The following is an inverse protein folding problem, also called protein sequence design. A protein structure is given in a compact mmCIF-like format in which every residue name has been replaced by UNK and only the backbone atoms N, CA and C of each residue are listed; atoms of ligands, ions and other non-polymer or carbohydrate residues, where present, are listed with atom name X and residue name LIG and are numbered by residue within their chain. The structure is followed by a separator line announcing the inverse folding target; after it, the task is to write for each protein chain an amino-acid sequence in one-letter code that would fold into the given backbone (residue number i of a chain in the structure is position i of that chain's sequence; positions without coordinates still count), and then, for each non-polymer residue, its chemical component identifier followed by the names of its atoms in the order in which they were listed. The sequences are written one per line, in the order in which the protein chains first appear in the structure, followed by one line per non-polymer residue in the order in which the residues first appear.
data_IF_081518810536
#
_entry.id   IF_081518810536
#
_cell.length_a   1.000
_cell.length_b   1.000
_cell.length_c   1.000
_cell.angle_alpha   90.00
_cell.angle_beta   90.00
_cell.angle_gamma   90.00
#
_symmetry.space_group_name_H-M   'P 1'
#
loop_
_entity.id
_entity.type
_entity.pdbx_description
1 polymer ?
#
# COMPACT_ATOMS: atom_id res chain seq x y z
N UNK A 1 30.19 -15.50 -12.73
CA UNK A 1 30.84 -16.84 -13.35
C UNK A 1 31.05 -17.52 -13.10
N UNK A 2 31.07 -18.88 -13.67
CA UNK A 2 31.92 -20.32 -13.18
C UNK A 2 32.41 -20.51 -14.42
N UNK A 3 34.22 -20.79 -14.66
CA UNK A 3 34.53 -21.55 -15.36
C UNK A 3 34.38 -23.16 -16.09
N UNK A 4 34.17 -23.26 -17.17
CA UNK A 4 34.18 -24.94 -17.52
C UNK A 4 35.24 -25.76 -16.77
N UNK A 5 36.45 -25.38 -16.81
CA UNK A 5 37.55 -25.67 -16.29
C UNK A 5 37.51 -26.17 -15.14
N UNK A 6 36.74 -25.85 -14.43
CA UNK A 6 36.83 -25.99 -13.02
C UNK A 6 35.39 -27.21 -12.86
N UNK A 7 35.47 -28.30 -12.97
CA UNK A 7 34.01 -29.13 -13.06
C UNK A 7 33.88 -29.59 -11.77
N UNK A 8 34.04 -29.52 -10.62
CA UNK A 8 33.39 -29.54 -9.78
C UNK A 8 32.13 -28.50 -9.15
N UNK A 9 32.98 -26.90 -9.68
CA UNK A 9 31.49 -26.00 -9.73
C UNK A 9 30.92 -25.88 -10.47
N UNK A 10 31.10 -26.24 -11.77
CA UNK A 10 30.46 -26.37 -12.96
C UNK A 10 29.57 -27.25 -12.98
N UNK A 11 29.87 -28.36 -12.34
CA UNK A 11 28.34 -29.30 -11.62
C UNK A 11 27.61 -28.99 -11.07
N UNK A 12 28.12 -28.44 -9.85
CA UNK A 12 27.13 -27.77 -8.69
C UNK A 12 26.19 -26.24 -9.96
N UNK A 13 27.18 -25.98 -10.76
CA UNK A 13 26.04 -24.41 -10.95
C UNK A 13 24.81 -24.78 -12.22
N UNK A 14 25.32 -26.00 -12.80
CA UNK A 14 24.27 -26.23 -13.51
C UNK A 14 22.99 -27.26 -13.36
N UNK A 15 23.18 -27.70 -11.56
CA UNK A 15 22.49 -28.07 -10.84
C UNK A 15 21.37 -26.87 -10.59
N UNK A 16 21.96 -25.49 -10.60
CA UNK A 16 21.08 -24.60 -9.58
C UNK A 16 19.54 -24.27 -10.17
N UNK A 17 18.74 -23.96 -9.75
CA UNK A 17 17.47 -23.56 -10.58
C UNK A 17 17.00 -22.21 -9.55
N UNK A 18 15.99 -21.41 -10.46
CA UNK A 18 15.22 -20.16 -9.76
C UNK A 18 15.22 -20.72 -8.01
N UNK A 19 15.21 -19.67 -7.18
CA UNK A 19 14.99 -19.10 -5.72
C UNK A 19 15.68 -20.25 -4.93
N UNK A 20 17.17 -21.21 -5.56
CA UNK A 20 18.42 -21.19 -4.55
C UNK A 20 19.19 -20.57 -3.74
N UNK A 21 19.13 -20.79 -2.88
CA UNK A 21 19.80 -19.99 -2.03
C UNK A 21 21.17 -20.64 -2.21
N UNK A 22 22.22 -19.77 -2.46
CA UNK A 22 23.73 -20.15 -2.99
C UNK A 22 24.27 -19.27 -2.03
N UNK A 23 25.97 -19.76 -1.65
CA UNK A 23 26.91 -19.32 -1.55
C UNK A 23 28.35 -19.37 -2.33
N UNK A 24 28.51 -17.77 -2.60
CA UNK A 24 29.92 -17.87 -3.62
C UNK A 24 30.76 -16.87 -3.33
N UNK A 25 32.34 -17.84 -3.43
CA UNK A 25 33.44 -17.13 -3.75
C UNK A 25 34.26 -16.60 -3.93
N UNK A 26 34.76 -16.05 -4.46
CA UNK A 26 35.87 -15.90 -5.63
C UNK A 26 36.58 -14.34 -5.90
N UNK A 27 36.35 -14.18 -7.19
CA UNK A 27 37.80 -12.64 -7.22
C UNK A 27 36.38 -11.82 -8.63
N UNK A 28 36.54 -10.43 -7.91
CA UNK A 28 35.90 -9.61 -8.95
C UNK A 28 36.49 -9.08 -9.82
N UNK A 29 36.10 -9.42 -11.00
CA UNK A 29 36.72 -8.87 -12.36
C UNK A 29 35.91 -7.76 -13.24
N UNK A 30 36.55 -7.14 -13.62
CA UNK A 30 35.99 -6.00 -14.82
C UNK A 30 34.64 -7.01 -15.91
N UNK A 31 33.99 -6.84 -15.90
CA UNK A 31 33.22 -7.45 -17.58
C UNK A 31 33.69 -6.75 -18.80
N UNK A 32 34.31 -7.91 -19.79
CA UNK A 32 34.60 -7.72 -21.09
C UNK A 32 33.82 -6.85 -21.85
N UNK A 33 34.10 -6.32 -22.79
CA UNK A 33 33.29 -5.12 -23.52
C UNK A 33 32.53 -5.74 -24.26
N UNK A 34 31.54 -5.48 -24.50
CA UNK A 34 29.87 -5.90 -24.97
C UNK A 34 29.09 -6.72 -24.11
N UNK A 35 29.69 -6.90 -22.71
CA UNK A 35 28.69 -8.10 -21.85
C UNK A 35 28.46 -7.18 -20.42
N UNK A 36 28.80 -5.79 -20.45
CA UNK A 36 28.38 -4.69 -19.77
C UNK A 36 26.78 -4.68 -19.47
N UNK A 37 26.11 -4.48 -18.23
CA UNK A 37 24.76 -4.48 -18.23
C UNK A 37 24.45 -3.50 -17.57
N UNK A 38 24.33 -2.35 -18.33
CA UNK A 38 23.82 -0.78 -17.82
C UNK A 38 22.70 -0.93 -16.90
N UNK A 39 21.89 -1.61 -17.09
CA UNK A 39 20.48 -2.18 -16.31
C UNK A 39 20.93 -2.58 -15.14
N UNK A 40 22.12 -2.72 -14.50
CA UNK A 40 21.71 -3.32 -12.92
C UNK A 40 23.55 -2.42 -12.24
N UNK A 41 23.28 -2.14 -11.19
CA UNK A 41 24.22 -0.97 -10.34
C UNK A 41 25.72 -1.86 -10.67
N UNK A 42 26.04 -2.90 -10.76
CA UNK A 42 27.04 -4.05 -10.46
C UNK A 42 27.40 -4.09 -11.88
N UNK A 43 26.60 -3.96 -12.89
CA UNK A 43 27.12 -4.12 -14.32
C UNK A 43 28.06 -3.84 -14.71
N UNK A 44 29.14 -3.49 -14.05
CA UNK A 44 30.63 -3.20 -15.04
C UNK A 44 31.62 -4.09 -14.02
N UNK A 45 30.82 -4.78 -13.65
CA UNK A 45 31.91 -5.86 -12.66
C UNK A 45 31.06 -7.23 -12.91
N UNK A 46 31.82 -8.35 -12.33
CA UNK A 46 31.66 -9.93 -11.90
C UNK A 46 32.39 -10.51 -11.20
N UNK A 47 31.33 -11.43 -10.62
CA UNK A 47 32.17 -12.46 -9.51
C UNK A 47 33.05 -13.84 -10.32
N UNK A 48 33.92 -13.89 -10.17
CA UNK A 48 34.36 -15.12 -11.15
C UNK A 48 35.15 -15.94 -9.71
N UNK A 49 34.00 -17.46 -10.11
CA UNK A 49 34.08 -17.80 -8.75
C UNK A 49 35.12 -18.81 -8.62
N UNK A 50 35.44 -18.93 -7.37
CA UNK A 50 36.53 -19.93 -6.85
C UNK A 50 35.81 -21.11 -6.20
N UNK A 51 34.88 -20.89 -5.04
CA UNK A 51 33.93 -22.22 -4.44
C UNK A 51 32.14 -21.61 -5.39
N UNK A 52 31.81 -22.14 -4.80
CA UNK A 52 30.08 -22.62 -4.82
C UNK A 52 29.62 -23.43 -4.27
N UNK A 53 28.60 -22.87 -3.45
CA UNK A 53 27.91 -24.34 -2.50
C UNK A 53 26.04 -23.90 -2.57
N UNK A 54 25.24 -24.80 -2.83
CA UNK A 54 23.81 -24.87 -2.39
C UNK A 54 23.63 -24.77 -1.02
N UNK A 55 23.51 -24.02 -0.19
CA UNK A 55 22.84 -23.65 0.81
C UNK A 55 21.37 -24.19 1.12
N UNK A 56 20.25 -23.90 0.19
CA UNK A 56 19.03 -24.16 0.08
C UNK A 56 18.46 -24.42 -1.12
N UNK A 57 17.72 -25.33 -1.43
CA UNK A 57 16.84 -25.45 -2.29
C UNK A 57 15.67 -25.26 -2.58
N UNK A 58 14.90 -24.73 -3.64
CA UNK A 58 13.25 -24.36 -3.14
C UNK A 58 12.42 -25.09 -4.58
N UNK A 59 11.51 -25.40 -4.15
CA UNK A 59 10.36 -26.08 -5.30
C UNK A 59 10.75 -25.45 -5.97
N UNK A 60 9.55 -25.84 -7.80
CA UNK A 60 9.77 -24.96 -8.93
C UNK A 60 8.30 -23.39 -8.21
N UNK A 61 8.58 -23.22 -9.12
CA UNK A 61 8.16 -21.51 -8.51
C UNK A 61 6.67 -21.90 -9.55
N UNK A 62 5.56 -21.42 -9.37
CA UNK A 62 4.10 -21.29 -9.65
C UNK A 62 4.06 -20.67 -10.56
N UNK A 63 4.81 -19.72 -10.81
CA UNK A 63 5.02 -18.55 -11.97
C UNK A 63 5.89 -18.00 -11.86
N UNK A 64 6.72 -16.93 -13.15
CA UNK A 64 8.06 -16.22 -12.80
C UNK A 64 8.13 -15.10 -12.23
N UNK A 65 8.27 -14.23 -11.44
CA UNK A 65 8.38 -12.68 -10.91
C UNK A 65 9.00 -11.93 -12.24
N UNK A 66 9.31 -12.06 -13.06
CA UNK A 66 8.97 -10.91 -14.18
C UNK A 66 7.96 -10.26 -14.82
N UNK A 67 7.98 -9.18 -14.61
CA UNK A 67 7.42 -7.96 -15.16
C UNK A 67 6.30 -8.47 -16.65
N UNK A 68 7.14 -9.06 -17.41
CA UNK A 68 6.53 -9.62 -18.77
C UNK A 68 6.04 -10.59 -18.84
N UNK A 69 5.63 -11.34 -17.52
CA UNK A 69 5.12 -12.81 -17.84
C UNK A 69 3.24 -12.55 -17.14
N UNK A 70 2.38 -12.29 -18.10
CA UNK A 70 0.70 -12.33 -17.74
C UNK A 70 0.70 -13.59 -16.77
N UNK A 71 0.52 -13.63 -15.04
CA UNK A 71 -0.51 -14.56 -14.35
C UNK A 71 -1.66 -13.62 -13.97
N UNK A 72 -2.62 -15.05 -14.08
CA UNK A 72 -3.97 -14.91 -13.87
C UNK A 72 -4.05 -14.70 -12.32
N UNK A 73 -5.02 -13.69 -11.84
CA UNK A 73 -5.52 -13.33 -10.67
C UNK A 73 -5.73 -14.53 -9.48
N UNK A 74 -6.59 -15.14 -10.00
CA UNK A 74 -6.67 -16.63 -9.02
C UNK A 74 -4.96 -16.95 -8.21
N UNK A 75 -4.66 -17.18 -9.14
CA UNK A 75 -3.02 -17.81 -9.21
C UNK A 75 -2.22 -16.73 -8.08
N UNK A 76 -2.24 -15.74 -8.56
CA UNK A 76 -1.56 -14.10 -7.82
C UNK A 76 -2.38 -13.99 -6.81
N UNK A 77 -3.21 -14.52 -6.18
CA UNK A 77 -3.80 -14.49 -4.66
C UNK A 77 -3.49 -15.39 -4.09
N UNK A 78 -3.42 -16.63 -4.88
CA UNK A 78 -2.71 -18.38 -4.09
C UNK A 78 -2.23 -17.97 -3.54
N UNK A 79 -0.75 -17.65 -4.57
CA UNK A 79 0.47 -17.36 -4.03
C UNK A 79 1.00 -15.91 -3.64
N UNK A 80 -0.09 -15.20 -2.90
CA UNK A 80 0.43 -13.49 -2.68
C UNK A 80 1.65 -13.07 -2.42
N UNK A 81 2.39 -14.02 -1.27
CA UNK A 81 3.34 -13.97 -0.92
C UNK A 81 4.47 -14.00 -2.21
N UNK A 82 4.67 -14.60 -3.19
CA UNK A 82 5.58 -14.47 -4.67
C UNK A 82 4.91 -12.93 -5.66
N UNK A 83 3.37 -13.03 -5.61
CA UNK A 83 2.93 -11.91 -6.16
C UNK A 83 3.74 -10.28 -5.31
N UNK A 84 3.67 -10.53 -3.62
CA UNK A 84 4.32 -9.01 -3.75
C UNK A 84 5.41 -9.40 -3.97
N UNK A 85 6.75 -9.93 -4.36
CA UNK A 85 8.38 -9.93 -4.96
C UNK A 85 8.07 -9.45 -6.31
N UNK A 86 6.94 -9.06 -6.85
CA UNK A 86 7.34 -8.15 -7.85
C UNK A 86 7.21 -6.87 -7.88
N UNK A 87 7.87 -6.68 -8.60
CA UNK A 87 8.80 -4.98 -8.83
C UNK A 87 7.02 -4.03 -8.47
N UNK A 88 6.24 -4.38 -9.32
CA UNK A 88 5.61 -3.51 -9.48
C UNK A 88 4.52 -3.65 -8.61
N UNK A 89 4.56 -4.66 -7.65
CA UNK A 89 3.80 -4.59 -6.13
C UNK A 89 4.26 -3.94 -5.07
N UNK A 90 5.46 -4.04 -5.38
CA UNK A 90 6.73 -3.89 -4.06
C UNK A 90 6.24 -1.89 -4.28
N UNK A 91 6.37 -1.71 -5.64
CA UNK A 91 6.26 -0.10 -5.60
C UNK A 91 5.09 0.43 -5.02
N UNK A 92 3.74 -0.26 -5.77
CA UNK A 92 2.49 0.09 -5.52
C UNK A 92 2.10 -0.09 -3.43
N UNK A 93 2.69 -0.79 -2.98
CA UNK A 93 3.02 -0.87 -1.61
C UNK A 93 3.74 0.31 -1.11
N UNK A 94 5.15 0.53 -1.67
CA UNK A 94 5.80 1.64 -0.89
C UNK A 94 5.26 3.05 -1.77
N UNK A 95 4.60 3.57 -2.82
CA UNK A 95 3.93 4.12 -2.37
C UNK A 95 2.51 4.67 -1.94
N UNK A 96 2.04 3.38 -1.37
CA UNK A 96 1.17 3.47 -0.40
C UNK A 96 1.50 3.95 1.04
N UNK A 97 3.05 3.01 1.43
CA UNK A 97 3.21 3.23 2.41
C UNK A 97 3.85 5.06 2.76
N UNK A 98 4.14 5.89 1.42
CA UNK A 98 4.77 6.74 1.28
C UNK A 98 3.59 8.07 1.11
N UNK A 99 2.27 7.62 0.77
CA UNK A 99 1.21 8.67 1.01
C UNK A 99 0.40 8.97 2.01
N UNK A 100 0.66 7.38 2.87
CA UNK A 100 0.34 6.90 4.42
C UNK A 100 1.17 8.29 5.23
N UNK A 101 2.40 8.17 5.08
CA UNK A 101 3.51 9.19 5.91
C UNK A 101 3.53 10.42 4.98
N UNK A 102 3.28 11.22 4.67
CA UNK A 102 3.14 12.30 4.31
C UNK A 102 1.61 12.79 4.18
N UNK A 103 0.66 12.08 4.53
CA UNK A 103 -0.72 12.50 4.66
C UNK A 103 -0.38 12.66 6.12
N UNK A 104 0.26 12.18 7.08
CA UNK A 104 0.50 12.31 8.69
C UNK A 104 1.13 13.37 8.81
N UNK A 105 2.26 13.56 8.07
CA UNK A 105 3.35 15.05 7.78
C UNK A 105 2.45 16.38 7.66
N UNK A 106 1.75 15.76 6.31
CA UNK A 106 0.72 17.25 6.31
C UNK A 106 -0.22 17.71 7.25
N UNK A 107 -0.85 16.80 7.77
CA UNK A 107 -2.06 17.34 8.69
C UNK A 107 -1.25 17.05 10.24
N UNK A 108 -0.26 16.56 11.00
CA UNK A 108 0.52 16.80 11.90
C UNK A 108 1.24 18.43 11.63
N UNK A 109 1.71 18.54 10.82
CA UNK A 109 1.98 20.26 10.25
C UNK A 109 1.05 21.24 10.44
N UNK A 110 -0.09 20.92 10.54
CA UNK A 110 -1.40 21.99 10.40
C UNK A 110 -2.21 21.72 11.73
N UNK A 111 -1.38 21.18 12.76
CA UNK A 111 -1.92 20.98 14.04
C UNK A 111 -3.33 20.31 14.44
N UNK A 112 -3.65 19.07 13.14
CA UNK A 112 -4.21 17.94 13.61
C UNK A 112 -3.24 16.71 14.63
N UNK A 113 -3.98 16.36 15.36
CA UNK A 113 -3.34 15.06 16.09
C UNK A 113 -3.86 13.95 16.04
N UNK A 114 -2.58 12.77 15.46
CA UNK A 114 -3.33 11.72 15.02
C UNK A 114 -3.68 10.65 16.32
N UNK A 115 -4.68 10.43 16.96
CA UNK A 115 -5.52 9.77 17.83
C UNK A 115 -6.45 8.42 17.66
N UNK A 116 -5.46 7.27 18.08
CA UNK A 116 -5.84 6.26 17.68
C UNK A 116 -7.63 5.72 18.35
N UNK A 117 -8.39 5.24 17.99
CA UNK A 117 -9.44 5.58 18.22
C UNK A 117 -9.96 3.76 18.75
N UNK A 118 -11.12 2.75 19.74
CA UNK A 118 -11.39 1.25 19.95
C UNK A 118 -11.67 0.82 18.19
N UNK A 119 -11.02 -0.40 18.19
CA UNK A 119 -11.70 -1.08 16.94
C UNK A 119 -12.58 -2.02 17.58
N UNK A 120 -12.55 -2.26 18.82
CA UNK A 120 -13.66 -2.44 19.15
C UNK A 120 -14.97 -2.56 20.29
N UNK A 121 -16.27 -2.08 19.75
CA UNK A 121 -16.75 -0.89 20.25
C UNK A 121 -18.37 -1.84 20.09
N UNK A 122 -19.40 -0.85 20.20
CA UNK A 122 -20.83 -1.28 20.61
C UNK A 122 -21.13 -1.10 19.03
N UNK A 123 -22.47 -1.53 18.33
CA UNK A 123 -22.89 -0.99 17.31
C UNK A 123 -23.54 0.18 17.26
N UNK A 124 -23.07 1.08 16.23
CA UNK A 124 -23.56 2.23 15.85
C UNK A 124 -24.21 2.09 14.31
N UNK A 125 -25.48 2.72 14.69
CA UNK A 125 -26.54 3.39 13.26
C UNK A 125 -25.54 4.05 12.05
N UNK A 126 -24.86 3.84 11.50
CA UNK A 126 -23.72 4.45 10.40
C UNK A 126 -24.60 4.23 8.78
N UNK A 127 -25.47 3.48 9.01
CA UNK A 127 -26.35 3.22 7.61
C UNK A 127 -25.36 2.11 6.77
N UNK A 128 -24.77 0.99 7.00
CA UNK A 128 -24.17 -0.46 6.71
C UNK A 128 -24.30 -1.04 7.60
N UNK A 129 -24.41 -2.33 7.59
CA UNK A 129 -24.67 -3.70 8.59
C UNK A 129 -23.29 -3.85 9.14
N UNK A 130 -23.04 -4.03 10.57
CA UNK A 130 -21.94 -4.02 11.39
C UNK A 130 -21.58 -5.48 11.38
N UNK A 131 -20.04 -5.79 11.28
CA UNK A 131 -19.31 -6.85 11.84
C UNK A 131 -19.42 -7.44 12.81
N UNK A 132 -20.17 -8.30 13.86
CA UNK A 132 -20.14 -8.18 15.33
C UNK A 132 -19.15 -9.52 15.45
N UNK A 133 -18.71 -9.59 16.47
CA UNK A 133 -17.99 -10.40 17.25
C UNK A 133 -18.29 -10.88 18.42
N UNK A 134 -18.44 -12.33 18.58
CA UNK A 134 -19.46 -12.34 20.21
C UNK A 134 -18.40 -12.69 20.99
N UNK A 135 -18.91 -11.94 22.23
CA UNK A 135 -17.98 -11.71 23.83
C UNK A 135 -18.16 -13.10 24.30
N UNK A 136 -16.66 -14.02 24.90
CA UNK A 136 -16.55 -15.00 25.38
C UNK A 136 -17.18 -14.62 26.89
N UNK A 137 -16.43 -13.73 27.38
CA UNK A 137 -17.11 -13.30 28.65
C UNK A 137 -17.89 -13.03 29.20
N UNK A 138 -18.78 -12.20 28.22
CA UNK A 138 -20.23 -11.97 28.62
C UNK A 138 -20.83 -12.51 27.82
N UNK A 139 -22.04 -13.85 27.73
CA UNK A 139 -22.40 -14.68 27.28
C UNK A 139 -24.06 -13.72 26.94
N UNK A 140 -24.35 -13.84 25.40
CA UNK A 140 -25.39 -13.29 24.98
C UNK A 140 -24.54 -11.61 24.33
N UNK A 141 -23.75 -10.95 24.98
CA UNK A 141 -23.80 -9.59 24.57
C UNK A 141 -21.95 -10.20 22.76
N UNK A 142 -22.43 -8.72 22.50
CA UNK A 142 -21.29 -8.74 21.08
C UNK A 142 -20.62 -7.63 21.27
N UNK A 143 -19.39 -7.60 20.42
CA UNK A 143 -18.81 -6.12 20.56
C UNK A 143 -18.80 -5.45 18.69
N UNK A 144 -19.04 -4.52 17.83
CA UNK A 144 -18.74 -4.43 16.59
C UNK A 144 -17.54 -3.88 16.42
N UNK A 145 -17.32 -4.61 15.12
CA UNK A 145 -16.22 -3.79 14.32
C UNK A 145 -16.85 -2.10 13.55
N UNK A 146 -16.18 -0.74 13.87
CA UNK A 146 -16.36 0.27 13.53
C UNK A 146 -16.75 0.58 12.05
N UNK A 147 -17.86 1.16 11.33
CA UNK A 147 -18.16 1.51 10.12
C UNK A 147 -16.96 2.46 9.85
N UNK A 148 -17.20 3.73 11.05
CA UNK A 148 -15.88 4.36 10.75
C UNK A 148 -15.42 4.98 12.76
N UNK A 149 -14.59 5.84 12.77
CA UNK A 149 -14.50 6.48 13.79
C UNK A 149 -15.70 7.58 14.67
N UNK A 150 -16.94 7.65 13.76
CA UNK A 150 -17.66 8.15 13.62
C UNK A 150 -17.81 9.23 15.32
N UNK A 151 -18.11 8.41 15.95
CA UNK A 151 -18.57 8.17 17.14
C UNK A 151 -17.90 9.13 18.07
N UNK A 152 -16.24 8.72 18.11
CA UNK A 152 -15.07 8.85 18.68
C UNK A 152 -15.09 10.21 18.49
N UNK A 153 -14.62 10.55 17.26
CA UNK A 153 -14.10 11.98 16.78
C UNK A 153 -14.89 12.84 17.28
N UNK A 154 -16.43 12.93 17.30
CA UNK A 154 -17.14 13.42 18.07
C UNK A 154 -17.23 13.73 19.80
N UNK A 155 -16.65 12.80 19.98
CA UNK A 155 -16.31 13.23 21.32
C UNK A 155 -15.27 13.39 21.78
N UNK A 156 -14.00 13.38 21.13
CA UNK A 156 -12.83 14.04 21.06
C UNK A 156 -12.90 15.66 20.96
N UNK A 157 -14.07 16.11 19.87
CA UNK A 157 -14.17 17.44 19.45
C UNK A 157 -14.96 17.97 20.89
N UNK A 158 -15.93 17.33 21.78
CA UNK A 158 -16.21 17.69 22.89
C UNK A 158 -15.36 17.99 23.69
N UNK A 159 -14.33 16.66 23.45
CA UNK A 159 -13.19 17.22 25.26
C UNK A 159 -12.17 17.81 24.56
N UNK A 160 -12.33 19.07 24.07
CA UNK A 160 -11.60 20.01 23.44
C UNK A 160 -10.56 19.71 22.70
N UNK A 161 -9.90 18.33 22.05
CA UNK A 161 -8.87 18.49 20.85
C UNK A 161 -9.37 19.27 19.73
N UNK A 162 -9.73 19.74 19.36
CA UNK A 162 -9.92 20.49 18.39
C UNK A 162 -9.82 20.41 16.98
N UNK A 163 -8.83 19.43 16.58
CA UNK A 163 -8.30 19.02 15.56
C UNK A 163 -7.83 17.64 15.32
N UNK A 164 -8.46 16.89 14.74
CA UNK A 164 -8.47 15.52 14.83
C UNK A 164 -7.90 14.47 13.76
N UNK A 165 -7.46 13.42 13.20
CA UNK A 165 -7.25 13.03 12.17
C UNK A 165 -6.68 11.59 12.61
N UNK A 166 -7.10 10.08 12.35
CA UNK A 166 -6.76 8.81 11.97
C UNK A 166 -6.52 8.16 10.75
N UNK A 167 -5.30 7.59 10.27
CA UNK A 167 -5.89 6.62 9.23
C UNK A 167 -5.85 5.06 9.96
N UNK A 168 -7.09 4.86 9.67
CA UNK A 168 -7.94 3.76 10.20
C UNK A 168 -8.67 3.15 9.17
N UNK A 169 -8.63 1.71 10.07
CA UNK A 169 -9.29 0.54 9.61
C UNK A 169 -10.72 0.42 9.49
N UNK A 170 -11.89 0.28 8.74
CA UNK A 170 -13.32 0.66 9.02
C UNK A 170 -13.96 -0.86 8.49
N UNK A 171 -14.98 -1.02 8.58
CA UNK A 171 -15.16 -2.79 8.33
C UNK A 171 -17.22 -1.82 8.05
N UNK A 172 -17.26 -2.59 7.13
CA UNK A 172 -18.58 -2.51 6.54
C UNK A 172 -19.35 -3.78 5.88
N UNK A 173 -20.18 -4.68 6.11
CA UNK A 173 -20.98 -5.72 5.55
C UNK A 173 -22.08 -5.12 4.95
N UNK A 174 -21.09 -5.19 3.58
CA UNK A 174 -22.19 -4.67 2.59
C UNK A 174 -22.31 -5.62 1.19
N UNK A 175 -22.77 -5.55 0.58
CA UNK A 175 -22.63 -5.89 -0.79
C UNK A 175 -20.91 -5.60 -1.79
N UNK A 176 -19.85 -6.46 -2.24
CA UNK A 176 -19.04 -5.77 -2.70
C UNK A 176 -19.38 -5.32 -4.46
N UNK A 177 -18.46 -4.77 -3.91
CA UNK A 177 -18.35 -3.94 -5.69
C UNK A 177 -17.03 -3.72 -6.42
N UNK A 178 -16.39 -3.46 -7.59
CA UNK A 178 -15.07 -3.32 -8.08
C UNK A 178 -14.43 -2.64 -7.24
N UNK A 179 -14.61 -1.30 -6.52
CA UNK A 179 -14.32 -0.52 -6.02
C UNK A 179 -14.60 -0.34 -4.34
N UNK A 180 -15.00 -1.40 -3.90
CA UNK A 180 -15.83 -1.63 -2.84
C UNK A 180 -15.33 -3.10 -1.49
N UNK A 181 -14.77 -2.68 -0.84
CA UNK A 181 -14.28 -4.20 -0.06
C UNK A 181 -15.29 -3.37 1.75
N UNK A 182 -15.13 -5.05 1.93
CA UNK A 182 -15.96 -5.24 3.40
C UNK A 182 -14.81 -4.36 4.44
N UNK A 183 -13.43 -4.25 4.46
CA UNK A 183 -12.63 -3.95 4.78
C UNK A 183 -11.92 -2.85 4.33
N UNK A 184 -11.25 -1.90 4.56
CA UNK A 184 -10.97 -0.69 3.92
C UNK A 184 -10.38 0.30 5.25
N UNK A 185 -9.64 1.28 4.64
CA UNK A 185 -8.56 2.36 5.39
C UNK A 185 -9.22 3.85 4.58
N UNK A 186 -9.61 4.53 5.63
CA UNK A 186 -10.02 5.71 5.82
C UNK A 186 -9.18 6.53 6.26
N UNK A 187 -8.72 7.63 5.78
CA UNK A 187 -8.20 8.92 6.52
C UNK A 187 -9.70 10.25 7.02
N UNK A 188 -9.38 9.43 7.68
CA UNK A 188 -10.90 10.50 8.63
C UNK A 188 -9.87 11.43 9.83
N UNK A 189 -10.85 12.87 9.48
CA UNK A 189 -10.47 14.00 10.09
C UNK A 189 -11.60 14.46 10.55
N UNK A 190 -11.15 15.39 11.44
CA UNK A 190 -12.41 16.47 12.06
C UNK A 190 -12.15 17.38 12.89
N UNK A 191 -12.58 18.51 12.87
CA UNK A 191 -12.30 19.98 13.22
C UNK A 191 -13.53 20.98 13.85
N UNK A 192 -13.29 21.58 14.64
CA UNK A 192 -14.08 22.45 15.63
C UNK A 192 -14.11 23.73 15.19
N UNK A 193 -15.14 24.33 15.48
CA UNK A 193 -15.34 25.76 14.70
C UNK A 193 -14.61 26.18 13.51
N UNK A 194 -14.85 25.43 12.31
CA UNK A 194 -14.17 25.19 11.02
C UNK A 194 -15.13 25.18 10.09
N UNK A 195 -15.36 26.18 8.96
CA UNK A 195 -16.27 26.54 8.16
C UNK A 195 -16.12 25.69 6.91
N UNK A 196 -17.15 25.62 6.01
CA UNK A 196 -16.80 24.77 4.78
C UNK A 196 -16.17 24.80 4.15
N UNK A 197 -15.69 25.98 3.84
CA UNK A 197 -14.32 26.43 2.70
C UNK A 197 -13.06 25.87 3.28
N UNK A 198 -12.39 26.30 4.74
CA UNK A 198 -11.26 26.39 5.40
C UNK A 198 -11.21 24.63 5.54
N UNK A 199 -12.77 23.61 5.36
CA UNK A 199 -12.57 22.06 5.15
C UNK A 199 -11.95 21.94 3.81
N UNK A 200 -12.33 22.32 2.99
CA UNK A 200 -12.30 22.17 1.29
C UNK A 200 -10.66 23.06 0.75
N UNK A 201 -10.29 23.91 1.34
CA UNK A 201 -9.07 24.52 1.21
C UNK A 201 -7.62 23.26 1.91
N UNK A 202 -8.29 23.01 2.86
CA UNK A 202 -7.42 21.77 3.55
C UNK A 202 -7.81 20.50 3.13
N UNK A 203 -8.68 19.69 2.40
CA UNK A 203 -8.63 18.61 1.66
C UNK A 203 -7.60 19.41 0.19
N UNK A 204 -8.26 20.17 -0.74
CA UNK A 204 -7.30 20.43 -1.52
C UNK A 204 -6.14 20.47 -1.27
N UNK A 205 -5.59 21.35 -0.26
CA UNK A 205 -4.32 21.48 0.11
C UNK A 205 -3.40 19.87 0.39
N UNK A 206 -4.01 19.35 0.83
CA UNK A 206 -3.76 18.25 1.36
C UNK A 206 -3.20 16.74 -0.04
N UNK A 207 -4.33 16.67 -1.03
CA UNK A 207 -4.18 16.38 -2.32
C UNK A 207 -3.02 16.58 -3.06
N UNK A 208 -3.39 18.22 -3.16
CA UNK A 208 -2.19 18.77 -4.01
C UNK A 208 -0.40 18.61 -3.47
N UNK A 209 -0.70 18.70 -1.85
CA UNK A 209 0.84 18.13 -1.68
C UNK A 209 1.59 16.97 -1.85
N UNK A 210 0.74 15.55 -1.47
CA UNK A 210 0.50 14.19 -1.82
C UNK A 210 0.89 14.28 -3.05
N UNK A 211 -0.08 14.22 -4.25
CA UNK A 211 0.79 14.42 -5.86
C UNK A 211 2.03 15.04 -5.75
N UNK A 212 2.17 16.36 -5.26
CA UNK A 212 3.61 17.11 -5.61
C UNK A 212 4.86 16.14 -4.79
N UNK A 213 4.50 15.51 -3.53
CA UNK A 213 5.86 15.19 -2.89
C UNK A 213 5.81 13.45 -3.49
N UNK A 214 4.62 12.64 -3.84
CA UNK A 214 5.11 11.29 -4.29
C UNK A 214 5.15 11.39 -5.51
N UNK A 215 4.59 12.12 -6.93
CA UNK A 215 4.21 11.89 -8.03
C UNK A 215 4.87 12.92 -8.99
N UNK A 216 5.59 14.09 -8.25
CA UNK A 216 6.40 15.37 -8.32
C UNK A 216 5.35 16.33 -9.61
N UNK A 217 3.91 15.92 -9.22
CA UNK A 217 3.27 16.22 -10.33
C UNK A 217 2.64 17.88 -9.52
N UNK A 218 2.26 18.43 -10.07
CA UNK A 218 1.81 20.23 -9.72
C UNK A 218 0.46 20.60 -10.01
N UNK A 219 -0.47 19.97 -9.18
CA UNK A 219 -1.97 20.51 -9.42
C UNK A 219 -2.32 21.55 -9.36
N UNK A 220 -3.17 22.01 -10.64
CA UNK A 220 -3.98 22.98 -10.57
C UNK A 220 -5.42 23.33 -9.92
N UNK A 221 -5.80 24.94 -9.44
CA UNK A 221 -6.64 24.56 -8.11
C UNK A 221 -8.00 24.33 -8.81
N UNK A 222 -8.79 22.98 -7.77
CA UNK A 222 -10.05 22.42 -8.60
C UNK A 222 -11.18 23.46 -8.23
N UNK A 223 -12.02 23.60 -9.41
CA UNK A 223 -12.91 24.02 -9.99
C UNK A 223 -14.14 23.74 -8.69
N UNK A 224 -14.84 24.61 -8.24
CA UNK A 224 -15.90 24.46 -7.44
C UNK A 224 -17.34 24.79 -8.25
N UNK A 225 -18.33 23.77 -8.46
CA UNK A 225 -19.71 24.03 -8.86
C UNK A 225 -20.63 23.50 -8.17
N UNK A 226 -22.18 24.05 -8.13
CA UNK A 226 -23.06 23.41 -7.71
C UNK A 226 -23.45 22.24 -8.23
N UNK A 227 -24.11 22.24 -7.30
CA UNK A 227 -24.78 20.62 -7.56
C UNK A 227 -25.80 20.37 -8.58
N UNK A 228 -26.58 21.43 -9.00
CA UNK A 228 -27.24 22.39 -10.12
C UNK A 228 -26.53 22.38 -11.35
N UNK A 229 -25.55 22.90 -11.07
CA UNK A 229 -24.34 22.95 -12.28
C UNK A 229 -24.13 22.19 -12.77
N UNK A 230 -23.24 21.00 -12.12
CA UNK A 230 -22.98 19.58 -12.33
C UNK A 230 -23.74 18.81 -12.57
N UNK A 231 -25.16 18.80 -12.10
CA UNK A 231 -26.29 18.04 -12.83
C UNK A 231 -26.98 18.46 -14.14
N UNK A 232 -26.66 19.97 -14.22
CA UNK A 232 -26.97 20.62 -15.73
C UNK A 232 -25.95 20.25 -16.67
N UNK A 233 -24.90 20.39 -16.61
CA UNK A 233 -23.57 20.13 -17.59
C UNK A 233 -23.40 18.83 -17.83
N UNK A 234 -23.04 17.94 -17.03
CA UNK A 234 -22.76 16.81 -17.22
C UNK A 234 -23.26 15.30 -17.21
N UNK A 235 -24.78 15.58 -16.15
CA UNK A 235 -26.05 15.10 -15.84
C UNK A 235 -25.59 14.03 -14.82
N UNK A 236 -24.40 14.01 -14.18
CA UNK A 236 -23.93 13.25 -12.68
C UNK A 236 -23.51 14.42 -11.71
N UNK A 237 -23.65 13.87 -10.32
CA UNK A 237 -22.72 14.42 -9.27
C UNK A 237 -21.20 14.45 -8.97
N UNK A 238 -20.84 13.72 -9.91
CA UNK A 238 -19.27 13.29 -10.14
C UNK A 238 -18.51 13.13 -11.22
N UNK A 239 -18.57 14.31 -11.96
CA UNK A 239 -18.21 14.92 -12.93
C UNK A 239 -16.90 14.35 -13.28
N UNK A 240 -16.75 13.84 -14.37
CA UNK A 240 -15.14 13.61 -14.92
C UNK A 240 -15.35 15.59 -15.93
N UNK A 241 -14.14 15.75 -15.46
CA UNK A 241 -13.60 17.11 -16.09
C UNK A 241 -12.02 17.66 -16.86
#
# INVERSE_FOLDING_TARGET
VVEPQNKEIFEVAESIRDEFVITVSGEIKERPEGTINKKMITGEIELNSSNLSILSKSKPMPFQLDEHVKVGEETRLKYRYLDLRRSEMQETIRIRSDISSEIRHFLTSNDFLDIETPMMTKATPEGARDFVIPSRVNQGSFYALPQSPQLFKQLLMISGFGKYFQIVRCFRDEDTRKDRQPEFTQIDIESSFTSTEEVMDLGENLIKEVFKKILNIELKDFPVMTYSESIKKFGSDKPDL
#
